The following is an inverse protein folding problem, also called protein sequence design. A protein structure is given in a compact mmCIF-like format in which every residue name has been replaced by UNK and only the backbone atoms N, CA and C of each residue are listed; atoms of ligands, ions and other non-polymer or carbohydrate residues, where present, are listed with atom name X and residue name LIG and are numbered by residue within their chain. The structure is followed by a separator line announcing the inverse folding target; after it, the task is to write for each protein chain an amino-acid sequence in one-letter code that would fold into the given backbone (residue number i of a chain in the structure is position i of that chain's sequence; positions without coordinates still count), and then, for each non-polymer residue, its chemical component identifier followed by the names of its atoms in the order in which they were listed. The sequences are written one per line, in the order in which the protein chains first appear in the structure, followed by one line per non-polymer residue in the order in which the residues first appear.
data_IF_556440913664
#
_entry.id   IF_556440913664
#
_cell.length_a   1.000
_cell.length_b   1.000
_cell.length_c   1.000
_cell.angle_alpha   90.00
_cell.angle_beta   90.00
_cell.angle_gamma   90.00
#
_symmetry.space_group_name_H-M   'P 1'
#
loop_
_entity.id
_entity.type
_entity.pdbx_description
1 polymer ?
#
# COMPACT_ATOMS: atom_id res chain seq x y z
N UNK A 1 1.38 11.63 -20.78
CA UNK A 1 -0.32 11.47 -20.55
C UNK A 1 -0.65 12.31 -19.90
N UNK A 2 -2.23 13.00 -20.48
CA UNK A 2 -2.42 13.39 -19.73
C UNK A 2 -3.75 12.96 -18.91
N UNK A 3 -4.29 13.08 -17.78
CA UNK A 3 -5.36 12.98 -17.46
C UNK A 3 -6.89 13.45 -18.16
N UNK A 4 -7.93 12.70 -17.67
CA UNK A 4 -9.36 12.76 -18.18
C UNK A 4 -9.59 13.91 -16.99
N UNK A 5 -10.66 14.93 -17.88
CA UNK A 5 -11.46 15.79 -16.65
C UNK A 5 -11.82 15.18 -15.72
N UNK A 6 -12.72 13.76 -15.75
CA UNK A 6 -12.67 12.92 -15.08
C UNK A 6 -11.50 12.23 -13.90
N UNK A 7 -10.57 12.22 -14.16
CA UNK A 7 -9.76 11.50 -13.23
C UNK A 7 -8.62 13.23 -12.33
N UNK A 8 -8.72 14.30 -13.16
CA UNK A 8 -8.62 15.48 -12.48
C UNK A 8 -9.76 15.61 -11.66
N UNK A 9 -10.89 15.16 -11.96
CA UNK A 9 -11.76 15.70 -10.74
C UNK A 9 -11.97 14.74 -9.57
N UNK A 10 -11.40 13.18 -9.80
CA UNK A 10 -11.41 12.52 -8.70
C UNK A 10 -9.96 13.22 -7.96
N UNK A 11 -9.13 13.57 -8.25
CA UNK A 11 -7.90 13.75 -7.97
C UNK A 11 -7.83 14.56 -7.00
N UNK A 12 -8.90 15.93 -7.53
CA UNK A 12 -9.23 17.05 -6.38
C UNK A 12 -10.38 16.79 -5.48
N UNK A 13 -10.93 16.26 -5.75
CA UNK A 13 -11.74 15.46 -4.41
C UNK A 13 -11.20 15.22 -3.57
N UNK A 14 -10.43 14.18 -3.84
CA UNK A 14 -9.43 13.31 -3.56
C UNK A 14 -8.66 14.13 -2.18
N UNK A 15 -8.03 15.01 -2.71
CA UNK A 15 -7.16 16.16 -1.66
C UNK A 15 -7.67 17.03 -0.80
N UNK A 16 -9.11 17.56 -1.43
CA UNK A 16 -10.09 18.37 -0.76
C UNK A 16 -9.86 17.51 0.55
N UNK A 17 -10.75 16.15 0.72
CA UNK A 17 -11.04 15.54 1.51
C UNK A 17 -10.10 15.42 2.50
N UNK A 18 -8.71 15.20 1.89
CA UNK A 18 -7.70 14.37 2.60
C UNK A 18 -7.47 16.21 3.73
N UNK A 19 -7.42 17.29 2.66
CA UNK A 19 -6.97 18.58 3.48
C UNK A 19 -8.20 19.10 4.69
N UNK A 20 -9.22 18.62 4.19
CA UNK A 20 -10.68 18.77 5.39
C UNK A 20 -10.45 17.86 6.53
N UNK A 21 -10.15 16.54 6.57
CA UNK A 21 -10.34 15.45 7.25
C UNK A 21 -9.22 15.22 8.29
N UNK A 22 -7.65 15.41 7.19
CA UNK A 22 -5.95 14.50 8.12
C UNK A 22 -5.66 15.50 8.81
N UNK A 23 -5.55 17.01 8.57
CA UNK A 23 -4.76 17.90 9.15
C UNK A 23 -4.98 17.94 10.67
N UNK A 24 -5.93 17.94 11.49
CA UNK A 24 -6.22 17.89 12.30
C UNK A 24 -6.08 16.79 13.63
N UNK A 25 -6.31 15.68 12.84
CA UNK A 25 -6.16 14.51 13.43
C UNK A 25 -4.64 13.78 13.54
N UNK A 26 -4.01 13.81 12.02
CA UNK A 26 -2.52 13.06 11.94
C UNK A 26 -1.59 13.17 12.67
N UNK A 27 -1.17 14.38 13.87
CA UNK A 27 -0.61 14.26 14.20
C UNK A 27 -0.72 13.55 15.99
N UNK A 28 -2.02 13.46 16.35
CA UNK A 28 -2.28 12.42 17.11
C UNK A 28 -2.68 11.48 16.67
N UNK A 29 -2.71 11.28 15.60
CA UNK A 29 -2.70 9.16 15.60
C UNK A 29 -1.36 9.13 15.64
N UNK A 30 -0.21 9.52 14.67
CA UNK A 30 1.02 9.28 14.42
C UNK A 30 1.70 9.13 16.64
N UNK A 31 0.99 9.69 17.49
CA UNK A 31 1.40 9.95 18.45
C UNK A 31 0.76 9.11 19.45
N UNK A 32 0.03 8.83 19.25
CA UNK A 32 -1.20 7.52 20.33
C UNK A 32 -1.03 6.14 19.74
N UNK A 33 -0.27 6.17 18.16
CA UNK A 33 -0.05 4.44 17.42
C UNK A 33 -1.57 4.07 17.15
N UNK A 34 -2.72 5.20 17.01
CA UNK A 34 -3.95 4.56 16.92
C UNK A 34 -4.79 5.16 15.50
N UNK A 35 -5.89 4.89 14.98
CA UNK A 35 -6.84 5.59 14.12
C UNK A 35 -8.16 5.07 14.14
N UNK A 36 -8.69 6.11 14.14
CA UNK A 36 -10.35 6.64 14.00
C UNK A 36 -10.73 5.62 13.03
N UNK A 37 -11.65 4.53 13.05
CA UNK A 37 -12.02 4.02 11.87
C UNK A 37 -13.31 4.85 11.17
N UNK A 38 -14.13 6.06 12.13
CA UNK A 38 -14.58 6.88 11.49
C UNK A 38 -14.33 7.36 10.89
N UNK A 39 -12.85 8.00 10.55
CA UNK A 39 -12.58 8.42 9.06
C UNK A 39 -12.27 7.72 7.79
N UNK A 40 -11.86 6.47 7.94
CA UNK A 40 -12.14 5.12 7.16
C UNK A 40 -13.92 5.23 6.18
N UNK A 41 -14.70 5.10 7.32
CA UNK A 41 -16.28 4.79 7.01
C UNK A 41 -16.50 6.11 6.32
N UNK A 42 -16.08 7.48 6.70
CA UNK A 42 -16.22 8.47 5.63
C UNK A 42 -15.74 8.70 4.03
N UNK A 43 -14.64 7.93 4.40
CA UNK A 43 -14.07 7.92 3.03
C UNK A 43 -14.77 6.89 2.33
N UNK A 44 -14.93 5.78 2.74
CA UNK A 44 -16.18 5.12 2.03
C UNK A 44 -17.79 5.78 1.52
N UNK A 45 -18.00 6.32 2.36
CA UNK A 45 -18.79 7.59 2.21
C UNK A 45 -19.32 7.97 0.92
N UNK A 46 -17.90 8.78 0.81
CA UNK A 46 -16.95 10.01 -0.39
C UNK A 46 -16.72 8.84 -1.32
N UNK A 47 -16.98 7.50 -1.26
CA UNK A 47 -16.68 6.78 -2.79
C UNK A 47 -14.71 6.59 -2.76
N UNK A 48 -14.18 6.67 -2.04
CA UNK A 48 -12.33 6.79 -2.27
C UNK A 48 -11.81 5.22 -1.80
N UNK A 49 -12.78 4.50 -1.18
CA UNK A 49 -12.74 3.09 -1.14
C UNK A 49 -12.61 2.28 -1.61
N UNK A 50 -12.13 1.19 -2.19
CA UNK A 50 -12.88 0.09 -3.05
C UNK A 50 -12.79 0.52 -4.64
N UNK A 51 -12.34 1.91 -5.19
CA UNK A 51 -12.72 2.39 -6.56
C UNK A 51 -12.74 1.39 -7.73
N UNK A 52 -11.39 0.41 -7.77
CA UNK A 52 -11.38 -0.68 -8.23
C UNK A 52 -12.49 -1.83 -8.35
N UNK A 53 -13.18 -2.16 -7.48
CA UNK A 53 -13.78 -3.32 -6.83
C UNK A 53 -15.11 -2.89 -7.90
N UNK A 54 -15.61 -3.92 -8.85
CA UNK A 54 -16.48 -3.72 -10.24
C UNK A 54 -17.56 -3.45 -9.51
N UNK A 55 -18.86 -2.34 -9.92
CA UNK A 55 -19.91 -2.57 -9.98
C UNK A 55 -21.04 -3.43 -9.08
N UNK A 56 -20.83 -4.45 -9.86
CA UNK A 56 -21.64 -5.64 -9.21
C UNK A 56 -21.38 -6.03 -8.24
N UNK A 57 -19.95 -5.64 -7.59
CA UNK A 57 -19.57 -5.92 -5.91
C UNK A 57 -19.80 -4.63 -5.01
N UNK A 58 -20.90 -3.58 -5.52
CA UNK A 58 -20.94 -2.40 -5.11
C UNK A 58 -19.73 -1.12 -5.40
N UNK A 59 -18.73 -1.84 -5.75
CA UNK A 59 -17.63 -0.70 -6.37
C UNK A 59 -17.79 0.22 -7.31
N UNK A 60 -16.61 1.05 -7.64
CA UNK A 60 -17.36 1.75 -9.46
C UNK A 60 -16.72 1.23 -10.38
N UNK A 61 -15.62 0.02 -10.77
CA UNK A 61 -15.39 -0.28 -11.32
C UNK A 61 -14.40 0.81 -12.22
N UNK A 62 -13.50 1.46 -11.71
CA UNK A 62 -12.88 2.35 -12.08
C UNK A 62 -11.59 1.33 -12.19
N UNK A 63 -10.22 2.14 -12.87
CA UNK A 63 -8.73 1.68 -13.07
C UNK A 63 -8.22 1.50 -11.48
N UNK A 64 -7.00 1.00 -11.98
CA UNK A 64 -6.02 0.86 -10.83
C UNK A 64 -5.15 2.60 -11.20
N UNK A 65 -5.31 3.30 -11.91
CA UNK A 65 -4.84 4.41 -12.26
C UNK A 65 -5.68 5.59 -11.17
N UNK A 66 -7.18 5.65 -11.25
CA UNK A 66 -8.16 6.38 -10.42
C UNK A 66 -7.79 5.77 -9.15
N UNK A 67 -7.36 4.53 -8.55
CA UNK A 67 -7.01 4.23 -7.10
C UNK A 67 -5.51 4.74 -6.82
N UNK A 68 -4.87 4.61 -7.72
CA UNK A 68 -3.54 5.12 -7.41
C UNK A 68 -3.68 7.17 -7.59
N UNK A 69 -4.17 8.11 -8.16
CA UNK A 69 -4.57 9.29 -8.15
C UNK A 69 -5.18 9.28 -6.58
N UNK A 70 -6.19 8.44 -6.07
CA UNK A 70 -5.81 9.24 -5.16
C UNK A 70 -5.01 8.46 -3.63
N UNK A 71 -4.45 7.92 -4.08
CA UNK A 71 -3.14 7.01 -2.88
C UNK A 71 -2.55 8.41 -3.06
N UNK A 72 -2.24 8.80 -4.03
CA UNK A 72 -1.26 9.99 -4.21
C UNK A 72 -1.23 11.21 -3.68
N UNK A 73 -2.87 11.71 -3.62
CA UNK A 73 -3.31 12.74 -2.64
C UNK A 73 -3.97 12.73 -1.56
N UNK A 74 -3.84 11.11 -1.07
CA UNK A 74 -3.71 11.12 0.58
C UNK A 74 -2.83 11.25 1.20
N UNK A 75 -2.04 10.33 0.48
CA UNK A 75 -0.08 10.26 0.90
C UNK A 75 0.65 11.67 0.72
N UNK A 76 -0.07 13.33 -0.08
CA UNK A 76 0.31 13.95 -0.24
C UNK A 76 0.26 14.91 1.21
N UNK A 77 -1.30 14.43 1.49
CA UNK A 77 -1.32 15.36 2.87
C UNK A 77 -1.36 14.41 4.06
N UNK A 78 -1.10 13.36 4.12
CA UNK A 78 -0.70 12.48 5.08
C UNK A 78 -0.53 11.45 4.91
N UNK A 79 0.62 10.72 4.83
CA UNK A 79 1.01 9.13 4.64
C UNK A 79 0.38 8.38 5.54
N UNK A 80 0.13 8.25 6.79
CA UNK A 80 -0.41 7.73 8.36
C UNK A 80 -1.92 7.87 7.46
N UNK A 81 -2.52 8.68 7.86
CA UNK A 81 -4.04 8.63 7.66
C UNK A 81 -4.21 8.29 5.88
N UNK A 82 -3.81 8.15 5.25
CA UNK A 82 -4.14 7.95 3.74
C UNK A 82 -3.77 6.39 3.71
N UNK A 83 -2.55 5.76 4.72
CA UNK A 83 -2.28 4.31 4.63
C UNK A 83 -3.28 3.73 5.10
N UNK A 84 -3.96 3.66 6.37
CA UNK A 84 -4.57 3.48 7.23
C UNK A 84 -5.97 3.24 6.52
N UNK A 85 -6.80 4.76 5.83
CA UNK A 85 -7.76 4.07 4.94
C UNK A 85 -7.93 3.38 3.68
N UNK A 86 -6.27 3.52 3.01
CA UNK A 86 -6.57 2.54 1.70
C UNK A 86 -6.40 1.20 2.19
N UNK A 87 -5.93 0.94 3.35
CA UNK A 87 -4.89 -0.65 3.52
C UNK A 87 -5.98 -1.30 3.99
N UNK A 88 -7.62 -0.77 4.23
CA UNK A 88 -8.77 -1.36 5.01
C UNK A 88 -9.00 -2.23 3.44
N UNK A 89 -8.74 -2.19 2.24
CA UNK A 89 -9.12 -3.08 1.16
C UNK A 89 -8.29 -3.81 0.42
N UNK A 90 -6.91 -4.08 1.28
CA UNK A 90 -6.08 -4.36 1.20
C UNK A 90 -6.28 -6.16 1.04
N UNK A 91 -5.99 -6.84 -0.43
CA UNK A 91 -6.32 -8.05 -0.79
C UNK A 91 -7.61 -8.07 -1.14
N UNK A 92 -8.73 -7.10 -1.52
CA UNK A 92 -9.57 -7.23 -2.18
C UNK A 92 -9.32 -7.66 -3.62
N UNK A 93 -7.76 -7.21 -4.32
CA UNK A 93 -7.37 -7.19 -5.24
C UNK A 93 -7.30 -8.40 -5.86
N UNK A 94 -7.21 -9.32 -4.61
CA UNK A 94 -7.10 -11.11 -5.07
C UNK A 94 -7.95 -11.53 -4.96
N UNK A 95 -9.51 -11.28 -4.01
CA UNK A 95 -10.63 -11.68 -4.38
C UNK A 95 -11.25 -11.82 -5.51
N UNK A 96 -11.39 -9.90 -5.80
CA UNK A 96 -12.12 -9.64 -7.33
C UNK A 96 -11.42 -10.65 -8.29
N UNK A 97 -9.63 -10.73 -8.26
CA UNK A 97 -9.18 -11.70 -9.42
C UNK A 97 -9.43 -13.09 -9.63
N UNK A 98 -9.85 -13.80 -8.44
CA UNK A 98 -9.63 -15.18 -8.26
C UNK A 98 -10.80 -15.45 -6.76
N UNK A 99 -11.42 -14.90 -6.65
CA UNK A 99 -12.58 -15.51 -5.68
C UNK A 99 -13.82 -16.45 -6.45
N UNK A 100 -14.51 -17.01 -6.38
CA UNK A 100 -15.60 -17.47 -6.78
C UNK A 100 -16.78 -16.68 -6.71
N UNK A 101 -17.54 -16.20 -7.31
CA UNK A 101 -18.60 -15.65 -7.37
C UNK A 101 -19.36 -15.45 -5.83
N UNK A 102 -19.49 -16.52 -5.56
CA UNK A 102 -20.05 -16.48 -4.22
C UNK A 102 -19.35 -15.67 -3.29
N UNK A 103 -18.09 -16.10 -2.78
CA UNK A 103 -16.79 -15.38 -2.28
C UNK A 103 -16.99 -13.84 -2.67
N UNK A 104 -16.73 -13.27 -4.10
CA UNK A 104 -16.75 -11.95 -4.15
C UNK A 104 -18.41 -10.96 -3.90
N UNK A 105 -19.45 -11.85 -4.26
CA UNK A 105 -20.63 -11.40 -3.29
C UNK A 105 -20.94 -11.03 -2.26
N UNK A 106 -20.39 -11.93 -1.16
CA UNK A 106 -20.16 -11.99 0.03
C UNK A 106 -19.25 -11.19 0.65
N UNK A 107 -18.10 -10.95 0.09
CA UNK A 107 -16.85 -10.29 0.51
C UNK A 107 -17.19 -8.94 0.18
N UNK A 108 -16.58 -8.53 -0.81
CA UNK A 108 -16.70 -7.10 -1.57
C UNK A 108 -17.49 -6.08 -1.08
N UNK A 109 -19.03 -6.44 -1.40
CA UNK A 109 -19.64 -5.16 -0.98
C UNK A 109 -19.15 -4.72 0.45
N UNK A 110 -19.19 -5.56 1.70
CA UNK A 110 -18.94 -4.71 3.23
C UNK A 110 -17.87 -4.03 3.21
N UNK A 111 -16.90 -4.03 1.78
CA UNK A 111 -15.36 -3.82 2.35
C UNK A 111 -15.46 -2.03 1.29
N UNK A 112 -16.29 -1.87 0.71
CA UNK A 112 -16.89 -0.64 0.00
C UNK A 112 -17.63 0.43 0.91
N UNK A 113 -18.49 -0.49 1.29
CA UNK A 113 -19.73 0.23 1.60
C UNK A 113 -19.34 0.54 3.81
N UNK A 114 -18.01 0.37 3.79
CA UNK A 114 -17.31 0.77 5.38
C UNK A 114 -17.95 -0.78 5.94
N UNK A 115 -18.53 -1.45 5.72
CA UNK A 115 -18.82 -2.56 6.89
C UNK A 115 -17.74 -3.77 7.05
N UNK A 116 -17.24 -3.60 6.35
CA UNK A 116 -15.86 -4.92 6.79
C UNK A 116 -14.24 -4.33 6.07
N UNK A 117 -13.81 -4.98 6.80
CA UNK A 117 -12.14 -4.52 6.40
C UNK A 117 -11.74 -6.09 6.65
N UNK A 118 -10.76 -6.48 5.10
CA UNK A 118 -9.86 -7.39 5.06
C UNK A 118 -8.48 -7.06 4.74
N UNK A 119 -7.55 -8.18 4.90
CA UNK A 119 -6.20 -8.03 5.09
C UNK A 119 -5.49 -8.95 4.47
N UNK A 120 -4.40 -8.76 4.13
CA UNK A 120 -3.34 -9.91 3.40
C UNK A 120 -2.15 -10.86 4.08
N UNK A 121 -2.33 -12.04 4.84
CA UNK A 121 -1.38 -12.39 5.31
C UNK A 121 -0.09 -12.97 4.52
N UNK A 122 1.21 -12.72 4.02
CA UNK A 122 2.06 -13.09 3.18
C UNK A 122 3.29 -13.07 4.06
N UNK A 123 3.56 -11.94 4.50
CA UNK A 123 5.57 -12.45 5.49
C UNK A 123 5.24 -12.56 6.33
N UNK A 124 6.40 -14.05 6.87
CA UNK A 124 6.57 -14.66 7.96
C UNK A 124 8.02 -14.10 8.79
N UNK A 125 8.39 -14.11 9.89
CA UNK A 125 9.56 -13.50 10.49
C UNK A 125 11.10 -14.06 9.67
N UNK A 126 10.91 -15.29 9.25
CA UNK A 126 11.96 -15.94 8.40
C UNK A 126 11.96 -15.83 6.61
N UNK A 127 10.38 -15.50 6.35
CA UNK A 127 10.41 -15.12 5.15
C UNK A 127 9.54 -14.10 4.77
N UNK A 128 10.69 -12.91 4.02
CA UNK A 128 9.91 -11.67 3.14
C UNK A 128 9.84 -11.44 2.28
N UNK A 129 11.23 -10.86 1.39
CA UNK A 129 11.51 -10.60 -0.16
C UNK A 129 11.54 -12.30 -0.94
N UNK A 130 11.81 -13.49 0.06
CA UNK A 130 11.45 -14.73 -0.86
C UNK A 130 10.28 -15.43 0.13
N UNK A 131 9.15 -14.90 -0.39
CA UNK A 131 7.57 -15.17 -0.33
C UNK A 131 7.82 -16.71 -1.03
N UNK A 132 8.44 -17.02 -1.12
CA UNK A 132 8.44 -18.69 -1.86
C UNK A 132 8.64 -20.06 -0.46
N UNK A 133 9.32 -18.86 0.30
CA UNK A 133 10.05 -19.54 1.94
C UNK A 133 9.22 -19.68 3.09
N UNK A 134 8.12 -19.10 2.39
CA UNK A 134 6.98 -18.89 3.55
C UNK A 134 6.53 -20.72 4.34
N UNK A 135 6.76 -20.83 5.53
CA UNK A 135 6.27 -21.93 6.43
C UNK A 135 4.58 -22.31 7.01
N UNK A 136 4.13 -21.73 7.08
CA UNK A 136 2.61 -21.55 7.11
C UNK A 136 2.42 -22.81 6.55
N UNK A 137 1.84 -23.36 7.11
CA UNK A 137 1.02 -25.07 6.34
C UNK A 137 -0.67 -24.76 6.30
N UNK A 138 -1.19 -25.49 5.63
CA UNK A 138 -3.03 -25.47 5.57
C UNK A 138 -2.83 -26.98 5.14
N UNK A 139 -3.04 -27.78 6.25
CA UNK A 139 -3.11 -29.36 5.79
C UNK A 139 -4.98 -29.24 5.29
N UNK A 140 -5.16 -29.86 4.38
CA UNK A 140 -6.36 -30.96 4.02
C UNK A 140 -7.20 -31.61 5.38
N UNK A 141 -7.96 -31.70 6.00
CA UNK A 141 -8.53 -32.94 7.07
C UNK A 141 -9.98 -32.99 6.53
N UNK A 142 -10.38 -33.73 5.77
CA UNK A 142 -11.93 -33.94 5.20
C UNK A 142 -12.24 -32.86 4.52
N UNK A 143 -13.18 -31.82 4.93
CA UNK A 143 -14.06 -30.99 4.22
C UNK A 143 -13.44 -29.91 4.72
N UNK A 144 -12.36 -29.76 5.28
CA UNK A 144 -11.73 -28.47 6.02
C UNK A 144 -10.37 -28.44 5.44
N UNK A 145 -9.66 -27.18 5.70
CA UNK A 145 -8.23 -27.14 5.87
C UNK A 145 -7.86 -26.60 7.37
N UNK A 146 -6.78 -27.03 8.29
CA UNK A 146 -6.53 -26.38 9.44
C UNK A 146 -4.97 -25.90 9.10
N UNK A 147 -4.65 -25.06 9.94
CA UNK A 147 -3.82 -23.76 9.63
C UNK A 147 -3.08 -23.74 10.53
N UNK A 148 -1.84 -24.00 10.66
CA UNK A 148 -0.64 -23.66 11.68
C UNK A 148 0.24 -23.15 11.44
N UNK A 149 0.89 -21.87 12.11
CA UNK A 149 2.27 -20.73 11.32
C UNK A 149 2.05 -19.86 11.92
N UNK A 150 2.94 -18.92 11.58
CA UNK A 150 2.54 -17.61 12.03
C UNK A 150 3.06 -16.59 10.71
N UNK A 151 2.85 -15.32 11.04
CA UNK A 151 2.59 -14.31 10.11
C UNK A 151 3.06 -12.95 10.86
N UNK A 152 3.86 -12.07 10.27
CA UNK A 152 4.58 -10.97 10.62
C UNK A 152 3.86 -9.61 9.50
N UNK A 153 4.45 -8.45 10.22
CA UNK A 153 4.03 -7.11 9.90
C UNK A 153 2.83 -7.24 8.79
N UNK A 154 1.55 -7.37 9.92
CA UNK A 154 0.07 -7.87 8.62
C UNK A 154 -0.23 -6.61 8.81
N UNK A 155 -0.96 -5.99 8.03
CA UNK A 155 -1.54 -4.48 7.80
C UNK A 155 -3.27 -5.10 8.67
N UNK A 156 -3.70 -4.51 9.48
CA UNK A 156 -5.19 -5.02 9.78
C UNK A 156 -4.86 -5.84 10.66
N UNK A 157 -4.06 -7.05 10.66
CA UNK A 157 -4.87 -8.06 11.38
C UNK A 157 -5.76 -7.99 12.78
N UNK A 158 -5.44 -7.21 13.04
CA UNK A 158 -6.56 -6.82 14.60
C UNK A 158 -7.43 -6.33 14.52
N UNK A 159 -7.78 -5.92 13.22
CA UNK A 159 -9.63 -4.90 13.47
C UNK A 159 -9.70 -5.66 11.95
N UNK A 160 -9.23 -6.15 11.17
CA UNK A 160 -10.10 -7.26 9.94
C UNK A 160 -10.93 -8.09 10.25
N UNK A 161 -12.04 -8.07 9.57
CA UNK A 161 -13.37 -9.12 9.31
C UNK A 161 -12.55 -10.30 9.34
N UNK A 162 -11.65 -10.25 7.95
CA UNK A 162 -11.10 -11.55 7.11
C UNK A 162 -9.67 -11.30 6.82
N UNK A 163 -8.90 -12.54 7.06
CA UNK A 163 -7.63 -12.36 6.24
C UNK A 163 -7.41 -13.53 5.26
N UNK A 164 -7.05 -13.07 4.29
CA UNK A 164 -6.47 -14.18 2.94
C UNK A 164 -5.08 -14.06 3.60
N UNK A 165 -5.14 -15.78 3.79
CA UNK A 165 -3.58 -16.21 4.18
C UNK A 165 -2.90 -16.97 3.22
N UNK A 166 -1.81 -16.58 2.50
CA UNK A 166 -0.90 -17.04 1.64
C UNK A 166 0.02 -18.17 2.48
N UNK A 167 -0.09 -19.32 2.11
CA UNK A 167 0.25 -20.76 3.21
C UNK A 167 0.53 -21.68 2.26
N UNK A 168 1.58 -22.81 1.99
CA UNK A 168 1.75 -24.28 1.67
C UNK A 168 0.46 -24.81 2.14
N UNK A 169 0.09 -25.23 1.00
CA UNK A 169 -0.93 -26.33 0.69
C UNK A 169 -0.25 -27.76 0.54
N UNK A 170 0.63 -27.92 -0.17
CA UNK A 170 0.98 -28.91 -1.41
C UNK A 170 2.70 -29.30 -0.99
N UNK A 171 3.34 -29.38 -0.12
CA UNK A 171 4.59 -29.39 0.50
C UNK A 171 5.32 -30.23 -0.52
N UNK A 172 5.03 -31.01 -0.68
CA UNK A 172 5.64 -31.91 -1.71
C UNK A 172 4.96 -31.56 -3.51
N UNK A 173 4.83 -30.96 -3.46
CA UNK A 173 4.78 -29.53 -4.97
C UNK A 173 5.76 -29.35 -5.47
N UNK A 174 5.65 -29.12 -6.74
CA UNK A 174 7.24 -27.75 -7.77
C UNK A 174 7.41 -26.58 -6.65
N UNK A 175 8.43 -26.43 -6.95
CA UNK A 175 8.37 -24.80 -5.65
C UNK A 175 7.45 -23.76 -5.90
N UNK A 176 6.76 -23.48 -7.46
CA UNK A 176 5.58 -22.86 -7.64
C UNK A 176 3.96 -23.28 -7.46
N UNK A 177 4.07 -24.85 -7.35
CA UNK A 177 2.70 -25.33 -7.01
C UNK A 177 2.26 -25.61 -5.57
N UNK A 178 2.90 -24.90 -4.42
CA UNK A 178 3.67 -25.48 -3.20
C UNK A 178 2.42 -24.60 -2.34
N UNK A 179 1.90 -23.26 -2.55
CA UNK A 179 1.37 -22.50 -2.38
C UNK A 179 -0.24 -22.43 -2.86
N UNK A 180 -1.20 -21.28 -1.78
CA UNK A 180 -2.40 -21.39 -1.88
C UNK A 180 -2.59 -20.34 -1.19
N UNK A 181 -3.84 -19.50 -1.47
CA UNK A 181 -4.81 -18.22 -0.90
C UNK A 181 -5.86 -19.04 -0.04
N UNK A 182 -6.10 -18.69 1.28
CA UNK A 182 -6.98 -19.53 2.10
C UNK A 182 -7.56 -18.01 2.74
N UNK A 183 -9.11 -17.81 2.88
CA UNK A 183 -10.23 -16.23 3.61
C UNK A 183 -9.85 -17.51 4.91
N UNK A 184 -9.75 -16.88 6.39
CA UNK A 184 -9.69 -17.12 7.41
C UNK A 184 -10.87 -15.79 8.12
N UNK A 185 -11.98 -15.93 8.65
CA UNK A 185 -12.33 -15.04 9.36
C UNK A 185 -11.62 -15.02 10.88
N UNK A 186 -11.54 -13.81 11.24
CA UNK A 186 -10.57 -13.34 12.81
C UNK A 186 -11.00 -13.65 13.92
N UNK A 187 -12.57 -14.22 14.12
CA UNK A 187 -13.66 -14.89 15.30
C UNK A 187 -12.94 -16.41 15.29
N UNK A 188 -12.52 -17.04 14.04
CA UNK A 188 -12.07 -18.62 13.74
C UNK A 188 -11.24 -18.81 15.09
N UNK A 189 -11.61 -19.74 15.75
CA UNK A 189 -10.56 -20.40 16.98
C UNK A 189 -9.62 -20.70 16.44
N UNK A 190 -8.47 -20.25 17.23
CA UNK A 190 -7.28 -20.53 17.32
C UNK A 190 -6.52 -19.40 16.53
N UNK A 191 -7.02 -18.24 15.78
CA UNK A 191 -6.49 -17.33 15.37
C UNK A 191 -6.17 -16.29 16.36
N UNK A 192 -5.29 -15.68 16.73
CA UNK A 192 -4.42 -14.55 17.09
C UNK A 192 -3.50 -13.50 16.51
N UNK A 193 -3.77 -12.44 16.82
CA UNK A 193 -3.49 -11.48 16.40
C UNK A 193 -3.13 -10.05 17.19
N UNK A 194 -1.68 -10.04 17.13
CA UNK A 194 -0.99 -8.76 18.13
C UNK A 194 -0.28 -7.35 17.58
N UNK A 195 -1.10 -6.20 18.13
CA UNK A 195 -0.81 -4.94 17.48
C UNK A 195 0.73 -5.18 17.60
N UNK A 196 2.02 -4.70 16.21
CA UNK A 196 3.52 -4.25 16.96
C UNK A 196 3.03 -2.76 16.88
N UNK A 197 3.82 -2.26 18.14
CA UNK A 197 3.96 -0.74 18.73
C UNK A 197 5.26 -0.50 17.98
N UNK A 198 5.68 1.31 18.34
CA UNK A 198 6.94 1.50 18.32
C UNK A 198 7.18 1.20 16.99
N UNK A 199 6.36 1.48 15.55
CA UNK A 199 6.78 1.74 14.05
C UNK A 199 7.86 2.76 13.85
N UNK A 200 8.65 2.90 12.97
CA UNK A 200 9.28 4.04 12.89
C UNK A 200 8.03 5.52 12.50
N UNK A 201 7.36 4.89 11.40
CA UNK A 201 6.39 5.57 10.69
C UNK A 201 5.16 4.70 10.14
N UNK A 202 4.24 5.64 9.15
CA UNK A 202 2.89 5.02 9.16
C UNK A 202 1.89 4.50 10.51
N UNK A 203 2.24 5.59 11.40
CA UNK A 203 2.15 4.78 12.94
C UNK A 203 0.67 4.72 12.98
N UNK A 204 -0.39 5.40 12.40
CA UNK A 204 -1.50 5.18 12.50
C UNK A 204 -2.53 4.07 12.06
N UNK A 205 -1.72 3.69 10.92
CA UNK A 205 -1.32 2.19 10.21
C UNK A 205 -1.20 1.13 11.19
N UNK A 206 -2.60 0.13 11.48
CA UNK A 206 -2.82 -1.00 12.17
C UNK A 206 -1.85 -2.41 11.38
N UNK A 207 -0.74 -2.20 12.21
CA UNK A 207 0.31 -3.80 11.73
C UNK A 207 0.43 -4.60 12.56
N UNK A 208 0.10 -5.72 12.69
CA UNK A 208 0.76 -6.80 13.73
C UNK A 208 1.23 -8.04 13.04
N UNK A 209 1.73 -8.86 14.53
CA UNK A 209 1.69 -10.01 14.13
C UNK A 209 0.07 -11.29 14.26
N UNK A 210 0.19 -12.50 13.30
CA UNK A 210 -0.84 -13.19 13.86
C UNK A 210 -0.09 -14.70 13.40
N UNK A 211 -0.88 -15.68 14.67
CA UNK A 211 -0.24 -16.84 15.06
C UNK A 211 -2.05 -17.59 15.11
N UNK A 212 -1.50 -18.60 13.92
CA UNK A 212 -2.37 -19.96 13.50
C UNK A 212 -1.97 -20.91 14.55
N UNK A 213 -3.25 -21.40 15.34
CA UNK A 213 -2.69 -22.90 16.19
C UNK A 213 -4.36 -23.57 15.39
N UNK A 214 -4.39 -24.69 14.93
CA UNK A 214 -5.27 -25.87 14.25
C UNK A 214 -6.28 -24.86 13.90
N UNK A 215 -6.37 -23.49 13.00
CA UNK A 215 -6.96 -22.77 12.76
C UNK A 215 -7.79 -23.59 11.71
N UNK A 216 -9.07 -23.65 11.82
CA UNK A 216 -9.98 -25.07 10.77
C UNK A 216 -10.84 -23.94 10.00
N UNK A 217 -11.06 -23.57 8.81
CA UNK A 217 -11.45 -23.34 8.13
C UNK A 217 -12.65 -24.27 6.65
N UNK A 218 -13.13 -23.91 6.36
CA UNK A 218 -13.94 -24.84 5.17
C UNK A 218 -13.02 -24.98 3.83
N UNK A 219 -13.26 -26.20 3.22
CA UNK A 219 -12.06 -26.06 2.01
C UNK A 219 -12.87 -25.10 0.79
N UNK A 220 -13.95 -24.67 1.13
CA UNK A 220 -14.91 -23.58 -0.02
C UNK A 220 -14.12 -22.17 -0.01
N UNK A 221 -13.33 -21.63 1.53
CA UNK A 221 -12.79 -20.50 1.69
C UNK A 221 -11.31 -20.61 0.79
N UNK A 222 -11.01 -22.04 -0.19
CA UNK A 222 -9.82 -21.64 -0.80
C UNK A 222 -10.26 -20.43 -1.68
N UNK A 223 -9.49 -19.43 -2.62
CA UNK A 223 -9.28 -18.49 -2.92
C UNK A 223 -8.36 -18.85 -4.55
N UNK A 224 -9.32 -19.02 -5.48
CA UNK A 224 -8.32 -19.48 -6.66
C UNK A 224 -8.04 -21.15 -6.74
N UNK A 225 -7.15 -21.12 -7.30
CA UNK A 225 -6.99 -22.87 -7.39
C UNK A 225 -5.73 -22.98 -6.61
N UNK A 226 -5.77 -24.50 -5.85
CA UNK A 226 -4.95 -24.96 -4.55
C UNK A 226 -3.55 -25.42 -5.97
N UNK A 227 -2.75 -24.78 -5.03
CA UNK A 227 -1.13 -25.21 -5.70
C UNK A 227 -0.60 -23.95 -6.23
N UNK A 228 -1.80 -23.17 -6.50
CA UNK A 228 -1.59 -22.01 -7.65
C UNK A 228 -1.41 -20.94 -7.00
N UNK A 229 -1.20 -20.30 -5.67
CA UNK A 229 -1.31 -19.62 -4.62
C UNK A 229 0.34 -18.30 -5.52
N UNK A 230 1.31 -18.57 -5.66
CA UNK A 230 2.43 -18.32 -5.77
C UNK A 230 2.11 -17.02 -6.84
N UNK A 231 1.19 -17.89 -8.16
CA UNK A 231 1.11 -17.09 -8.89
C UNK A 231 0.01 -16.34 -9.08
N UNK A 232 -0.57 -16.24 -8.35
CA UNK A 232 -2.07 -15.22 -7.68
C UNK A 232 -1.35 -14.07 -7.26
N UNK A 233 -0.49 -14.83 -6.13
CA UNK A 233 0.53 -13.72 -5.15
C UNK A 233 1.23 -13.03 -6.52
N UNK A 234 1.47 -12.98 -7.40
CA UNK A 234 2.69 -12.26 -8.07
C UNK A 234 1.90 -11.38 -9.15
N UNK A 235 0.40 -11.60 -9.54
CA UNK A 235 -0.06 -10.86 -10.32
C UNK A 235 -1.08 -9.94 -9.28
N UNK A 236 -1.63 -10.48 -8.31
CA UNK A 236 -1.63 -9.18 -6.85
C UNK A 236 -0.66 -7.96 -7.08
N UNK A 237 0.79 -8.47 -6.70
CA UNK A 237 1.35 -7.45 -6.36
C UNK A 237 1.63 -6.44 -7.97
N UNK A 238 1.42 -7.12 -8.78
CA UNK A 238 1.73 -6.10 -10.21
C UNK A 238 0.35 -4.94 -10.10
N UNK A 239 -0.60 -5.53 -9.42
CA UNK A 239 -1.58 -4.66 -8.70
C UNK A 239 -1.77 -3.90 -8.17
N UNK A 240 -1.03 -4.01 -6.44
CA UNK A 240 -0.79 -3.20 -5.40
C UNK A 240 0.27 -2.15 -5.23
N UNK A 241 1.43 -2.88 -6.35
CA UNK A 241 2.44 -1.52 -6.49
C UNK A 241 2.50 -0.56 -6.85
N UNK A 242 1.40 -0.05 -7.92
CA UNK A 242 1.03 0.92 -8.34
C UNK A 242 0.42 1.85 -7.34
N UNK A 243 -0.01 1.88 -6.59
CA UNK A 243 -0.50 2.79 -5.81
C UNK A 243 0.42 2.88 -4.69
N UNK A 244 1.50 1.97 -4.60
CA UNK A 244 2.60 2.11 -3.54
C UNK A 244 3.31 2.71 -4.38
N UNK A 245 3.69 3.08 -5.84
CA UNK A 245 4.40 4.32 -6.76
C UNK A 245 3.51 5.83 -6.14
N UNK A 246 2.18 5.18 -6.38
CA UNK A 246 1.58 6.71 -5.99
C UNK A 246 2.41 7.51 -4.87
N UNK A 247 2.00 6.12 -3.89
CA UNK A 247 2.35 7.23 -2.06
C UNK A 247 3.41 7.78 -2.43
N UNK A 248 4.39 6.56 -3.31
CA UNK A 248 6.59 7.53 -3.14
C UNK A 248 5.68 9.36 -3.58
N UNK A 249 5.53 9.50 -4.69
CA UNK A 249 5.06 10.15 -5.46
C UNK A 249 4.13 11.39 -4.11
N UNK A 250 3.62 10.94 -4.00
CA UNK A 250 2.33 12.01 -3.07
C UNK A 250 3.23 11.71 -1.64
N UNK A 251 3.71 11.20 -0.74
CA UNK A 251 4.88 11.70 0.12
C UNK A 251 5.55 12.97 0.12
N UNK A 252 6.61 12.82 -1.64
CA UNK A 252 7.09 13.53 -2.37
C UNK A 252 6.63 14.79 -2.04
N UNK A 253 5.40 14.70 -3.42
CA UNK A 253 4.94 16.36 -3.28
C UNK A 253 4.39 17.24 -2.15
N UNK A 254 3.95 16.25 -0.67
CA UNK A 254 3.49 16.97 0.05
C UNK A 254 4.74 17.56 0.96
N UNK A 255 5.90 16.94 0.86
CA UNK A 255 7.09 17.64 1.12
C UNK A 255 7.86 18.93 0.84
N UNK A 256 7.76 18.56 -0.65
CA UNK A 256 8.57 19.33 -1.69
C UNK A 256 7.29 20.52 -1.13
N UNK A 257 5.99 20.84 -1.01
CA UNK A 257 5.06 21.59 -0.70
C UNK A 257 5.68 22.69 0.97
N UNK A 258 6.09 21.38 1.41
CA UNK A 258 6.15 22.21 3.04
C UNK A 258 7.58 22.73 2.43
N UNK A 259 8.57 22.29 1.93
CA UNK A 259 9.49 22.79 1.83
C UNK A 259 9.77 24.16 1.21
N UNK A 260 9.00 24.39 -0.01
CA UNK A 260 8.20 25.81 -0.65
C UNK A 260 8.03 26.95 0.34
N UNK A 261 7.15 26.13 1.56
CA UNK A 261 6.45 27.06 1.93
C UNK A 261 7.51 27.47 3.30
N UNK A 262 8.28 26.75 3.19
CA UNK A 262 9.54 26.99 4.68
C UNK A 262 10.50 27.91 4.09
N UNK A 263 10.88 27.72 3.22
CA UNK A 263 11.90 28.49 2.13
C UNK A 263 11.69 30.31 1.99
N UNK A 264 10.37 29.87 1.45
CA UNK A 264 9.79 31.46 0.98
C UNK A 264 9.68 32.44 2.21
N UNK A 265 9.57 31.72 3.96
CA UNK A 265 9.24 32.33 5.00
C UNK A 265 10.95 32.82 5.77
N UNK A 266 11.78 31.85 5.58
CA UNK A 266 12.79 31.56 6.09
C UNK A 266 13.72 32.47 6.05
N UNK A 267 14.61 33.05 6.57
CA UNK A 267 15.33 34.40 6.30
C UNK A 267 16.94 33.90 6.98
N UNK A 268 17.67 33.89 5.82
CA UNK A 268 19.31 33.91 6.43
C UNK A 268 20.09 34.94 5.52
N UNK A 269 21.02 35.14 6.10
CA UNK A 269 22.28 36.23 5.19
C UNK A 269 21.22 37.25 4.44
N UNK A 270 20.60 37.79 5.53
CA UNK A 270 19.78 39.22 5.01
C UNK A 270 18.60 39.11 4.11
N UNK A 271 18.67 37.56 3.12
CA UNK A 271 17.42 36.95 1.80
C UNK A 271 16.71 36.05 2.68
N UNK A 272 15.79 35.52 1.92
CA UNK A 272 14.77 34.83 2.46
C UNK A 272 15.56 32.96 1.74
N UNK A 273 15.49 32.17 2.28
CA UNK A 273 15.90 30.68 1.57
C UNK A 273 15.91 30.79 0.31
N UNK A 274 14.98 30.95 -0.03
CA UNK A 274 14.22 30.57 -1.85
C UNK A 274 14.77 31.67 -2.68
N UNK A 275 15.65 32.89 -2.46
CA UNK A 275 16.49 33.18 -2.97
C UNK A 275 18.56 32.99 -3.07
N UNK A 276 18.46 31.90 -2.16
CA UNK A 276 19.97 30.92 -2.22
C UNK A 276 19.75 30.29 -4.11
N UNK A 277 20.70 30.31 -4.20
CA UNK A 277 21.05 29.19 -6.10
C UNK A 277 20.91 28.26 -5.55
N UNK A 278 21.61 27.72 -4.17
CA UNK A 278 21.81 26.14 -3.62
C UNK A 278 20.81 25.44 -3.37
N UNK A 279 19.43 26.40 -2.89
CA UNK A 279 17.75 26.43 -2.50
C UNK A 279 17.03 25.69 -3.75
N UNK A 280 16.95 26.37 -4.43
CA UNK A 280 16.57 27.02 -5.55
C UNK A 280 17.00 25.54 -6.84
N UNK A 281 18.29 25.05 -6.53
CA UNK A 281 19.00 23.75 -7.06
C UNK A 281 18.16 22.57 -6.93
N UNK A 282 18.06 22.69 -5.26
CA UNK A 282 17.49 21.25 -4.92
C UNK A 282 15.64 20.92 -5.29
N UNK A 283 15.56 22.60 -4.70
CA UNK A 283 13.88 22.13 -5.46
C UNK A 283 13.61 21.76 -7.14
N UNK A 284 14.34 22.37 -7.40
CA UNK A 284 14.47 22.06 -8.88
C UNK A 284 14.74 20.45 -9.30
N UNK A 285 15.52 19.93 -8.77
CA UNK A 285 15.86 18.60 -8.35
C UNK A 285 14.88 17.88 -7.83
N UNK A 286 14.21 18.45 -6.83
CA UNK A 286 12.94 17.57 -6.14
C UNK A 286 11.93 17.44 -7.09
N UNK A 287 11.58 18.74 -7.47
CA UNK A 287 10.14 18.57 -8.61
C UNK A 287 10.51 17.86 -9.61
N UNK A 288 11.45 17.57 -10.43
CA UNK A 288 12.09 16.75 -11.48
C UNK A 288 11.76 14.96 -11.18
N UNK A 289 12.41 14.91 -10.12
CA UNK A 289 12.29 13.50 -9.55
C UNK A 289 10.62 13.27 -9.45
N UNK A 290 9.86 14.26 -8.47
CA UNK A 290 8.47 13.49 -8.80
C UNK A 290 7.80 13.69 -10.30
N UNK A 291 7.85 14.60 -11.20
CA UNK A 291 7.20 14.59 -12.14
C UNK A 291 7.43 12.88 -12.80
N UNK A 292 9.15 12.89 -13.20
CA UNK A 292 9.55 11.32 -13.20
C UNK A 292 8.81 10.39 -13.40
N UNK A 293 9.30 10.27 -11.50
CA UNK A 293 7.99 9.16 -10.62
C UNK A 293 6.39 8.98 -11.30
N UNK A 294 6.00 10.02 -11.30
CA UNK A 294 4.71 10.41 -11.51
C UNK A 294 4.15 10.04 -12.96
N UNK A 295 5.46 10.42 -14.12
CA UNK A 295 4.90 9.63 -15.78
C UNK A 295 4.95 8.44 -15.58
N UNK A 296 5.90 7.57 -14.64
CA UNK A 296 6.28 5.57 -14.48
C UNK A 296 4.98 5.40 -14.24
N UNK A 297 4.13 5.84 -13.31
CA UNK A 297 3.40 5.09 -12.23
C UNK A 297 1.85 5.34 -13.20
N UNK A 298 1.46 6.32 -13.81
CA UNK A 298 0.78 6.98 -14.57
C UNK A 298 0.80 5.88 -15.92
N UNK A 299 1.73 6.16 -16.37
CA UNK A 299 1.96 4.92 -17.54
C UNK A 299 1.82 3.43 -17.14
N UNK A 300 2.42 3.01 -16.00
CA UNK A 300 2.40 1.57 -15.46
C UNK A 300 0.71 1.04 -15.40
N UNK A 301 0.01 2.12 -14.81
CA UNK A 301 -1.46 1.99 -14.13
C UNK A 301 -2.11 1.77 -15.67
N UNK A 302 -2.27 2.78 -16.41
CA UNK A 302 -2.85 2.86 -17.46
C UNK A 302 -2.58 1.67 -18.50
N UNK A 303 -1.41 0.92 -18.52
CA UNK A 303 -1.33 -0.33 -19.35
C UNK A 303 -1.97 -1.24 -18.32
N UNK A 304 -1.83 -1.48 -16.87
CA UNK A 304 -2.36 -2.58 -16.24
C UNK A 304 -3.93 -2.36 -16.98
N UNK A 305 -4.57 -1.37 -16.87
CA UNK A 305 -6.23 -0.60 -17.15
C UNK A 305 -6.65 -1.42 -18.40
N UNK A 306 -5.69 -0.61 -19.21
CA UNK A 306 -5.99 -1.88 -20.64
C UNK A 306 -5.47 -2.79 -21.08
N UNK A 307 -5.37 -3.65 -19.90
CA UNK A 307 -4.98 -5.38 -20.47
C UNK A 307 -3.70 -5.78 -20.51
N UNK A 308 -2.40 -4.51 -20.91
CA UNK A 308 -1.50 -4.54 -21.44
C UNK A 308 0.14 -4.35 -20.11
N UNK A 309 -0.69 -4.97 -19.05
CA UNK A 309 0.25 -4.86 -18.03
C UNK A 309 1.99 -5.38 -18.17
N UNK A 310 2.87 -4.68 -18.06
CA UNK A 310 4.28 -4.62 -17.73
C UNK A 310 4.88 -5.02 -16.58
N UNK A 311 5.12 -5.99 -16.23
CA UNK A 311 5.63 -6.02 -15.02
C UNK A 311 7.21 -5.07 -14.51
N UNK A 312 8.00 -5.17 -15.56
CA UNK A 312 9.19 -4.42 -15.19
C UNK A 312 8.90 -3.12 -15.29
N UNK A 313 7.52 -2.51 -15.63
CA UNK A 313 7.84 -1.26 -15.66
C UNK A 313 7.07 -0.65 -14.57
N UNK A 314 5.96 -2.07 -14.04
CA UNK A 314 5.55 -1.29 -12.45
C UNK A 314 6.57 -1.60 -11.46
N UNK A 315 7.28 -2.58 -11.98
CA UNK A 315 8.51 -2.21 -10.64
C UNK A 315 9.04 -1.64 -10.76
N UNK A 316 9.55 -0.47 -12.02
CA UNK A 316 10.72 0.68 -12.12
C UNK A 316 9.34 1.51 -11.60
N UNK A 317 7.96 1.74 -11.94
CA UNK A 317 7.55 2.74 -10.69
C UNK A 317 7.27 2.89 -9.61
N UNK A 318 7.24 1.12 -8.84
CA UNK A 318 7.52 1.18 -7.52
C UNK A 318 9.21 1.98 -7.10
N UNK A 319 9.68 1.06 -7.20
CA UNK A 319 10.98 1.51 -7.13
C UNK A 319 11.58 2.87 -7.64
N UNK A 320 11.48 3.92 -8.21
CA UNK A 320 11.96 4.76 -8.69
C UNK A 320 10.94 6.02 -7.85
N UNK A 321 9.58 5.31 -7.45
CA UNK A 321 8.83 6.48 -6.58
C UNK A 321 9.29 6.33 -5.52
N UNK A 322 9.30 5.16 -4.59
CA UNK A 322 9.93 5.24 -3.26
C UNK A 322 11.08 5.35 -3.08
N UNK A 323 11.88 5.44 -4.19
CA UNK A 323 13.31 6.23 -3.84
C UNK A 323 13.38 7.59 -4.24
N UNK A 324 12.46 8.22 -4.49
CA UNK A 324 11.52 9.94 -4.58
C UNK A 324 11.27 10.22 -3.56
N UNK A 325 10.34 9.57 -3.03
CA UNK A 325 9.80 9.74 -1.43
C UNK A 325 10.48 9.71 -0.50
N UNK A 326 11.66 8.76 -0.37
CA UNK A 326 12.43 9.36 0.15
C UNK A 326 13.75 9.97 0.25
N UNK A 327 14.09 10.62 -0.84
CA UNK A 327 15.29 11.28 -1.20
C UNK A 327 14.51 12.84 -1.13
N UNK A 328 12.94 12.95 -1.56
CA UNK A 328 12.71 14.38 -1.50
C UNK A 328 12.39 14.78 -0.05
N UNK A 329 11.83 13.50 0.66
CA UNK A 329 11.46 13.76 2.25
C UNK A 329 13.14 14.73 3.40
N UNK A 330 14.07 13.57 2.45
CA UNK A 330 15.18 13.79 3.10
C UNK A 330 15.10 15.62 2.91
N UNK A 331 15.41 15.67 1.34
CA UNK A 331 15.81 17.08 1.73
C UNK A 331 15.11 18.16 1.94
N UNK A 332 13.73 17.95 1.90
CA UNK A 332 12.88 19.12 2.41
C UNK A 332 12.81 19.58 4.13
N UNK A 333 12.82 17.74 4.73
CA UNK A 333 13.89 18.12 6.20
C UNK A 333 14.93 18.84 6.56
N UNK A 334 15.97 18.61 5.70
CA UNK A 334 17.15 19.09 5.20
C UNK A 334 16.96 20.70 5.56
N UNK A 335 16.07 21.41 4.81
CA UNK A 335 15.96 22.72 4.32
C UNK A 335 14.77 23.39 5.59
N UNK A 336 14.34 22.84 6.20
CA UNK A 336 13.96 22.91 7.35
C UNK A 336 14.81 22.97 9.02
N UNK A 337 15.74 22.36 8.54
CA UNK A 337 17.17 22.74 9.61
C UNK A 337 16.75 22.03 10.72
N UNK A 338 16.99 22.91 12.00
CA UNK A 338 16.48 22.44 13.44
C UNK A 338 15.25 22.35 13.34
N UNK A 339 14.58 23.16 12.58
CA UNK A 339 12.81 22.77 12.89
C UNK A 339 12.53 21.80 12.37
N UNK A 340 12.92 21.23 11.25
CA UNK A 340 12.61 19.70 10.47
C UNK A 340 12.90 18.44 11.38
N UNK A 341 13.46 19.53 12.68
CA UNK A 341 13.86 17.95 13.90
C UNK A 341 13.29 17.88 14.64
N UNK A 342 12.28 18.44 15.24
CA UNK A 342 11.32 18.61 16.06
C UNK A 342 10.02 18.11 16.05
N UNK A 343 8.96 17.70 16.07
CA UNK A 343 7.90 16.89 16.42
C UNK A 343 6.78 18.07 16.14
N UNK A 344 6.92 19.06 16.51
CA UNK A 344 6.18 20.29 16.07
C UNK A 344 5.98 20.05 14.56
N UNK A 345 6.97 20.49 13.99
CA UNK A 345 7.03 20.31 12.37
C UNK A 345 6.64 19.06 11.74
N UNK A 346 5.65 18.73 10.86
CA UNK A 346 5.23 17.52 10.13
C UNK A 346 6.32 16.82 9.50
N UNK A 347 7.15 17.69 8.95
CA UNK A 347 8.40 17.40 8.33
C UNK A 347 9.38 16.08 8.52
N UNK A 348 9.46 16.03 9.84
CA UNK A 348 9.46 14.54 10.42
C UNK A 348 8.69 13.41 10.00
N UNK A 349 7.42 13.66 10.40
CA UNK A 349 6.72 12.84 10.05
C UNK A 349 6.70 12.07 8.88
N UNK A 350 6.11 12.89 7.77
CA UNK A 350 6.61 12.31 6.15
C UNK A 350 7.92 11.93 5.93
N UNK A 351 9.21 11.97 6.70
CA UNK A 351 10.69 11.45 6.18
C UNK A 351 10.54 10.36 7.42
N UNK A 352 10.00 9.68 7.83
CA UNK A 352 9.48 8.36 9.22
C UNK A 352 8.68 7.36 8.38
N UNK A 353 7.54 8.43 7.64
CA UNK A 353 6.18 7.31 6.86
C UNK A 353 6.91 6.90 5.48
N UNK A 354 7.78 8.14 5.00
CA UNK A 354 8.51 7.72 3.76
C UNK A 354 9.16 6.57 3.41
N UNK A 355 9.84 5.96 4.99
CA UNK A 355 11.23 4.73 4.78
C UNK A 355 10.29 3.28 4.72
N UNK A 356 8.63 3.39 4.68
CA UNK A 356 8.20 2.11 4.12
C UNK A 356 7.86 1.58 2.99
N UNK A 357 7.76 2.79 2.11
CA UNK A 357 7.59 2.69 0.06
C UNK A 357 8.71 2.05 -0.39
N UNK A 358 10.19 2.07 0.54
CA UNK A 358 10.96 1.09 -0.02
C UNK A 358 11.13 -0.11 0.29
N UNK A 359 10.75 -0.57 1.26
CA UNK A 359 10.97 -1.70 2.10
C UNK A 359 9.49 -2.48 1.79
N UNK A 360 8.06 -2.30 1.57
CA UNK A 360 6.99 -3.20 1.78
C UNK A 360 6.56 -3.35 -0.17
N UNK A 361 5.81 -4.28 -0.38
CA UNK A 361 5.37 -4.82 -1.74
C UNK A 361 6.50 -5.00 -2.57
N UNK A 362 7.70 -5.79 -1.69
CA UNK A 362 8.73 -5.76 -2.82
C UNK A 362 9.52 -4.28 -2.05
N UNK A 363 10.69 -4.91 -2.18
CA UNK A 363 12.15 -3.97 -1.43
C UNK A 363 12.62 -4.04 -2.80
N UNK A 364 13.71 -2.12 -2.80
CA UNK A 364 14.10 -1.73 -4.20
C UNK A 364 15.01 -2.64 -4.63
N UNK A 365 15.27 -3.76 -3.90
CA UNK A 365 16.49 -4.58 -4.64
C UNK A 365 15.52 -6.30 -5.80
N UNK A 366 14.65 -6.19 -4.80
CA UNK A 366 13.62 -6.78 -5.57
C UNK A 366 12.91 -6.64 -6.81
N UNK A 367 12.44 -5.33 -6.86
CA UNK A 367 11.89 -4.74 -7.95
C UNK A 367 13.19 -4.45 -9.12
N UNK A 368 14.47 -4.40 -8.78
CA UNK A 368 15.81 -4.16 -9.74
C UNK A 368 16.03 -5.94 -10.11
N UNK A 369 15.88 -6.78 -9.27
CA UNK A 369 15.99 -8.17 -9.89
C UNK A 369 14.58 -8.21 -11.01
N UNK A 370 13.89 -8.07 -10.33
CA UNK A 370 12.45 -8.22 -11.54
C UNK A 370 12.44 -7.52 -13.12
N UNK A 371 13.25 -6.08 -13.27
CA UNK A 371 13.32 -5.26 -13.99
C UNK A 371 14.45 -6.07 -15.02
N UNK A 372 15.59 -6.60 -14.12
CA UNK A 372 16.74 -7.74 -14.88
C UNK A 372 16.14 -8.26 -15.54
N UNK A 373 15.56 -9.22 -14.47
CA UNK A 373 15.01 -10.48 -15.45
C UNK A 373 14.12 -10.29 -16.69
N UNK A 374 13.24 -9.27 -16.59
CA UNK A 374 12.43 -8.99 -17.51
C UNK A 374 13.38 -8.84 -19.14
N UNK A 375 13.92 -7.64 -18.54
CA UNK A 375 14.57 -7.25 -19.61
C UNK A 375 15.52 -8.55 -20.69
N UNK A 376 16.56 -9.46 -19.46
CA UNK A 376 16.95 -9.95 -20.24
C UNK A 376 16.12 -11.46 -20.98
N UNK A 377 14.81 -11.62 -20.49
CA UNK A 377 13.96 -12.12 -21.22
C UNK A 377 13.40 -11.78 -22.74
N UNK A 378 13.70 -10.37 -22.74
CA UNK A 378 13.07 -9.64 -24.24
C UNK A 378 14.40 -9.41 -24.92
N UNK A 379 15.44 -9.25 -24.61
CA UNK A 379 16.81 -9.32 -25.86
C UNK A 379 17.56 -10.24 -25.86
N UNK A 380 17.24 -11.86 -25.00
CA UNK A 380 17.50 -12.80 -25.66
C UNK A 380 16.31 -13.79 -25.85
#
# INVERSE_FOLDING_TARGET
MELTIEQNDIKKAAREFAEGEFKDVAKGFDQNEEFDLGLWEKACEFGFVGTFIKEDYGGHGMGFLEHSLIAEEFWRVDPGCGQAILSCTFGSEMLQAYGTEEQKKRYLPGLVSGEAIIGMAITEPDAGSDAAAVKTTAVKQGDRYVINGSKMFITNGSIANNILVFCVTTPDGKPNRRHSVILVGTDTPGFQATKIHGKMGIRANNTTEISFSDVAVPISNLVGTEGHGFEQLMDFFNKTRLHVAAQGVGVAQGSLEMAIAHVKKRKAYGKTLADLQGVQFKLAEMVTRIEAARGLYWRAAYLQDTGKADPALVSMAKWYGAETGVYVTNEALQLHGGYGYIAEYDIQRFYRDAKIVEIYEGSKEVEKMIIGKELARRVF
#
